data_IF_960304849562
#
_entry.id   IF_960304849562
#
_cell.length_a   1.000
_cell.length_b   1.000
_cell.length_c   1.000
_cell.angle_alpha   90.00
_cell.angle_beta   90.00
_cell.angle_gamma   90.00
#
_symmetry.space_group_name_H-M   'P 1'
#
loop_
_entity.id
_entity.type
_entity.pdbx_description
1 polymer ?
#
# COMPACT_ATOMS: atom_id res chain seq x y z
N UNK A 1 -34.71 -34.75 -3.50
CA UNK A 1 -33.46 -34.04 -2.52
C UNK A 1 -32.73 -32.50 -2.89
N UNK A 2 -31.56 -33.05 -3.47
CA UNK A 2 -30.91 -31.52 -4.12
C UNK A 2 -31.31 -30.23 -4.57
N UNK A 3 -32.52 -30.61 -5.30
CA UNK A 3 -33.09 -29.39 -5.81
C UNK A 3 -33.96 -28.74 -4.70
N UNK A 4 -34.03 -28.84 -3.77
CA UNK A 4 -34.78 -28.16 -2.56
C UNK A 4 -33.64 -27.26 -1.78
N UNK A 5 -32.72 -27.86 -1.76
CA UNK A 5 -31.43 -27.06 -0.92
C UNK A 5 -30.87 -26.09 -1.82
N UNK A 6 -30.82 -26.04 -3.11
CA UNK A 6 -30.33 -24.78 -3.80
C UNK A 6 -31.37 -24.12 -4.07
N UNK A 7 -32.71 -24.39 -3.60
CA UNK A 7 -33.68 -23.29 -4.14
C UNK A 7 -33.97 -22.81 -3.01
N UNK A 8 -33.91 -23.76 -1.55
CA UNK A 8 -33.84 -22.74 -0.44
C UNK A 8 -32.08 -21.63 -0.18
N UNK A 9 -31.38 -22.42 -0.54
CA UNK A 9 -29.94 -21.10 -0.77
C UNK A 9 -30.51 -20.19 -1.72
N UNK A 10 -30.81 -20.12 -2.88
CA UNK A 10 -30.92 -18.86 -3.84
C UNK A 10 -32.15 -17.96 -3.04
N UNK A 11 -33.19 -18.52 -2.73
CA UNK A 11 -34.15 -17.66 -1.51
C UNK A 11 -33.49 -16.85 -0.85
N UNK A 12 -32.72 -17.36 0.40
CA UNK A 12 -31.47 -16.89 1.73
C UNK A 12 -30.32 -15.85 0.61
N UNK A 13 -30.53 -16.33 -0.44
CA UNK A 13 -29.50 -14.66 -1.19
C UNK A 13 -30.15 -14.05 -1.65
N UNK A 14 -31.55 -14.18 -2.41
CA UNK A 14 -32.57 -13.48 -2.78
C UNK A 14 -33.17 -12.25 -1.79
N UNK A 15 -32.84 -12.70 -0.58
CA UNK A 15 -33.55 -12.06 0.88
C UNK A 15 -32.58 -11.46 1.44
N UNK A 16 -31.26 -11.70 0.91
CA UNK A 16 -29.97 -11.21 1.42
C UNK A 16 -29.88 -10.33 0.21
N UNK A 17 -30.94 -9.88 -1.17
CA UNK A 17 -30.12 -9.13 -2.26
C UNK A 17 -31.03 -7.92 -1.86
N UNK A 18 -31.96 -8.17 -1.07
CA UNK A 18 -33.00 -7.19 -1.20
C UNK A 18 -32.40 -5.82 -0.57
N UNK A 19 -31.35 -5.66 -0.34
CA UNK A 19 -30.18 -4.20 0.39
C UNK A 19 -29.61 -3.64 -0.49
N UNK A 20 -28.82 -4.22 -1.91
CA UNK A 20 -27.46 -4.07 -2.58
C UNK A 20 -28.50 -4.06 -3.75
N UNK A 21 -28.67 -2.84 -4.92
CA UNK A 21 -29.10 -2.75 -6.21
C UNK A 21 -28.38 -3.53 -7.27
N UNK A 22 -26.98 -3.82 -7.22
CA UNK A 22 -26.36 -4.63 -8.15
C UNK A 22 -26.79 -6.01 -7.76
N UNK A 23 -27.39 -6.65 -6.95
CA UNK A 23 -27.81 -8.27 -6.74
C UNK A 23 -29.28 -8.77 -7.42
N UNK A 24 -30.00 -7.73 -6.91
CA UNK A 24 -31.34 -7.38 -8.06
C UNK A 24 -31.22 -7.49 -9.31
N UNK A 25 -30.13 -7.04 -9.29
CA UNK A 25 -30.11 -6.81 -11.31
C UNK A 25 -29.68 -8.28 -11.51
N UNK A 26 -28.28 -8.40 -11.17
CA UNK A 26 -28.06 -9.89 -11.46
C UNK A 26 -28.79 -10.85 -11.23
N UNK A 27 -29.76 -11.09 -10.47
CA UNK A 27 -30.37 -12.24 -10.21
C UNK A 27 -31.96 -11.92 -11.27
N UNK A 28 -32.40 -11.15 -11.56
CA UNK A 28 -32.96 -10.66 -12.57
C UNK A 28 -32.66 -11.20 -14.19
N UNK A 29 -31.32 -10.76 -14.12
CA UNK A 29 -30.32 -11.19 -15.74
C UNK A 29 -30.31 -12.60 -15.39
N UNK A 30 -29.74 -13.53 -14.32
CA UNK A 30 -29.56 -14.70 -14.04
C UNK A 30 -31.03 -15.51 -14.46
N UNK A 31 -32.08 -15.43 -13.72
CA UNK A 31 -33.17 -15.69 -13.77
C UNK A 31 -33.80 -15.70 -15.34
N UNK A 32 -34.07 -14.39 -16.11
CA UNK A 32 -34.15 -14.30 -17.66
C UNK A 32 -32.97 -15.35 -18.46
N UNK A 33 -31.77 -15.61 -18.17
CA UNK A 33 -31.04 -16.31 -18.87
C UNK A 33 -31.56 -17.48 -18.39
N UNK A 34 -31.92 -17.76 -17.13
CA UNK A 34 -32.42 -19.84 -17.27
C UNK A 34 -33.20 -19.95 -18.12
N UNK A 35 -34.38 -18.73 -17.97
CA UNK A 35 -36.29 -19.07 -18.51
C UNK A 35 -35.50 -18.67 -20.30
N UNK A 36 -34.88 -17.77 -20.48
CA UNK A 36 -34.72 -17.96 -22.45
C UNK A 36 -33.75 -18.96 -22.86
N UNK A 37 -32.88 -19.20 -21.84
CA UNK A 37 -31.47 -20.06 -22.38
C UNK A 37 -31.66 -21.48 -22.09
N UNK A 38 -31.98 -21.73 -20.61
CA UNK A 38 -31.40 -23.14 -20.28
C UNK A 38 -32.87 -23.90 -20.08
N UNK A 39 -33.76 -23.73 -19.50
CA UNK A 39 -34.94 -24.11 -19.58
C UNK A 39 -35.63 -24.96 -20.82
N UNK A 40 -35.18 -24.02 -22.20
CA UNK A 40 -35.85 -24.50 -23.32
C UNK A 40 -35.09 -25.79 -23.68
N UNK A 41 -33.41 -25.87 -23.56
CA UNK A 41 -32.12 -27.20 -23.69
C UNK A 41 -33.22 -28.58 -23.04
N UNK A 42 -33.68 -28.00 -21.73
CA UNK A 42 -34.38 -29.02 -20.60
C UNK A 42 -35.64 -29.65 -21.40
N UNK A 43 -36.30 -29.17 -21.92
CA UNK A 43 -37.73 -29.63 -22.39
C UNK A 43 -37.51 -29.68 -24.01
N UNK A 44 -36.56 -30.34 -24.87
CA UNK A 44 -36.50 -30.46 -26.15
C UNK A 44 -37.23 -30.92 -27.20
N UNK A 45 -38.06 -31.75 -27.01
CA UNK A 45 -39.61 -31.42 -27.47
C UNK A 45 -40.62 -30.33 -27.60
N UNK A 46 -40.69 -29.19 -26.77
CA UNK A 46 -41.00 -27.85 -27.00
C UNK A 46 -40.38 -26.80 -27.52
N UNK A 47 -39.14 -27.32 -27.88
CA UNK A 47 -38.33 -25.74 -28.69
C UNK A 47 -38.42 -25.64 -29.96
N UNK A 48 -38.38 -26.52 -30.82
CA UNK A 48 -38.63 -26.80 -32.24
C UNK A 48 -40.31 -26.04 -32.29
N UNK A 49 -41.30 -26.13 -31.75
CA UNK A 49 -42.68 -25.68 -31.69
C UNK A 49 -42.41 -23.88 -31.31
N UNK A 50 -41.68 -23.80 -30.47
CA UNK A 50 -41.86 -22.73 -29.84
C UNK A 50 -41.46 -21.40 -31.23
N UNK A 51 -42.33 -20.83 -31.42
CA UNK A 51 -42.26 -19.58 -32.81
C UNK A 51 -41.29 -18.79 -32.41
N UNK A 52 -40.92 -18.51 -30.72
CA UNK A 52 -39.84 -17.38 -30.46
C UNK A 52 -38.40 -18.07 -31.01
N UNK A 53 -38.19 -19.42 -31.03
CA UNK A 53 -36.94 -20.00 -31.08
C UNK A 53 -37.06 -20.41 -32.68
N UNK A 54 -37.71 -20.53 -33.17
CA UNK A 54 -37.58 -20.61 -34.67
C UNK A 54 -37.15 -19.41 -35.47
N UNK A 55 -37.53 -17.93 -34.65
CA UNK A 55 -37.16 -16.50 -35.06
C UNK A 55 -36.03 -16.62 -34.40
N UNK A 56 -35.28 -16.75 -33.82
CA UNK A 56 -33.83 -16.44 -33.17
C UNK A 56 -32.71 -16.89 -34.16
N UNK A 57 -32.60 -15.68 -35.24
CA UNK A 57 -31.60 -15.72 -36.11
C UNK A 57 -30.03 -15.75 -35.69
N UNK A 58 -29.29 -16.23 -36.20
CA UNK A 58 -27.47 -15.84 -35.60
C UNK A 58 -27.66 -14.15 -35.33
N UNK A 59 -27.99 -13.63 -35.79
CA UNK A 59 -27.86 -11.99 -35.10
C UNK A 59 -28.49 -11.57 -33.79
N UNK A 60 -29.25 -12.16 -33.26
CA UNK A 60 -30.49 -11.95 -31.83
C UNK A 60 -29.60 -12.77 -30.86
N UNK A 61 -29.09 -14.25 -31.45
CA UNK A 61 -27.84 -15.03 -30.01
C UNK A 61 -26.30 -13.94 -30.37
N UNK A 62 -26.20 -13.37 -31.45
CA UNK A 62 -25.04 -12.61 -30.92
C UNK A 62 -25.05 -11.05 -30.24
N UNK A 63 -26.51 -10.67 -30.66
CA UNK A 63 -26.86 -9.73 -29.74
C UNK A 63 -27.21 -10.37 -28.30
N UNK A 64 -27.23 -11.53 -27.40
CA UNK A 64 -27.27 -11.99 -26.56
C UNK A 64 -26.22 -11.83 -26.19
N UNK A 65 -24.85 -12.49 -26.82
CA UNK A 65 -23.64 -12.71 -26.55
C UNK A 65 -23.04 -11.45 -26.18
N UNK A 66 -23.24 -10.34 -26.88
CA UNK A 66 -23.20 -8.80 -26.62
C UNK A 66 -23.43 -8.16 -25.58
N UNK A 67 -24.52 -8.67 -24.91
CA UNK A 67 -25.46 -7.70 -23.85
C UNK A 67 -24.48 -8.76 -22.64
N UNK A 68 -24.10 -9.55 -22.87
CA UNK A 68 -23.41 -10.89 -21.87
C UNK A 68 -21.95 -9.93 -20.90
N UNK A 69 -20.83 -9.80 -22.50
CA UNK A 69 -19.86 -9.55 -22.11
C UNK A 69 -19.75 -8.22 -21.09
N UNK A 70 -20.47 -7.27 -20.89
CA UNK A 70 -20.27 -6.26 -20.10
C UNK A 70 -20.67 -6.83 -18.33
N UNK A 71 -21.70 -7.99 -18.43
CA UNK A 71 -22.10 -8.21 -17.60
C UNK A 71 -21.20 -9.25 -16.57
N UNK A 72 -20.71 -10.37 -17.12
CA UNK A 72 -19.70 -11.13 -17.05
C UNK A 72 -18.36 -10.59 -16.56
N UNK A 73 -18.07 -9.55 -17.05
CA UNK A 73 -16.91 -7.92 -17.45
C UNK A 73 -17.14 -7.75 -16.05
N UNK A 74 -18.09 -7.19 -15.41
CA UNK A 74 -18.44 -6.97 -14.30
C UNK A 74 -18.66 -7.91 -12.79
N UNK A 75 -18.96 -8.81 -13.23
CA UNK A 75 -19.08 -10.07 -12.23
C UNK A 75 -17.45 -10.37 -12.25
N UNK A 76 -16.53 -10.18 -13.07
CA UNK A 76 -15.71 -11.16 -13.10
C UNK A 76 -14.32 -10.33 -12.29
N UNK A 77 -14.36 -8.31 -12.52
CA UNK A 77 -14.44 -7.22 -11.76
C UNK A 77 -14.78 -7.40 -10.29
N UNK A 78 -15.84 -7.90 -10.07
CA UNK A 78 -16.46 -7.70 -8.17
C UNK A 78 -15.36 -8.92 -7.90
N UNK A 79 -15.74 -10.06 -8.11
CA UNK A 79 -15.43 -11.54 -7.47
C UNK A 79 -13.30 -11.04 -7.35
N UNK A 80 -12.75 -10.28 -8.11
CA UNK A 80 -11.14 -10.00 -8.26
C UNK A 80 -11.43 -8.92 -7.34
N UNK A 81 -11.67 -8.17 -7.11
CA UNK A 81 -11.91 -6.97 -5.77
C UNK A 81 -12.39 -7.41 -4.37
N UNK A 82 -13.02 -8.42 -4.42
CA UNK A 82 -13.12 -9.07 -3.23
C UNK A 82 -12.07 -9.94 -2.89
N UNK A 83 -12.03 -11.03 -3.25
CA UNK A 83 -10.63 -11.34 -3.15
C UNK A 83 -9.32 -10.71 -2.75
N UNK A 84 -9.50 -9.72 -3.37
CA UNK A 84 -7.71 -8.31 -2.96
C UNK A 84 -8.49 -7.67 -2.14
N UNK A 85 -9.56 -7.12 -1.82
CA UNK A 85 -10.04 -6.65 -0.56
C UNK A 85 -9.56 -8.01 0.83
N UNK A 86 -10.01 -8.98 0.62
CA UNK A 86 -9.84 -10.00 1.42
C UNK A 86 -8.09 -10.05 1.70
N UNK A 87 -7.36 -10.09 0.96
CA UNK A 87 -5.89 -10.20 0.71
C UNK A 87 -5.28 -9.37 1.30
N UNK A 88 -5.83 -8.14 1.32
CA UNK A 88 -5.57 -6.63 1.50
C UNK A 88 -5.56 -6.27 3.44
N UNK A 89 -6.92 -7.21 3.59
CA UNK A 89 -7.13 -6.80 5.20
C UNK A 89 -6.35 -7.82 5.52
N UNK A 90 -6.25 -8.97 5.76
CA UNK A 90 -5.45 -9.90 6.07
C UNK A 90 -3.91 -9.28 6.35
N UNK A 91 -3.64 -9.07 5.08
CA UNK A 91 -2.18 -8.88 5.42
C UNK A 91 -2.05 -7.08 6.54
N UNK A 92 -2.93 -5.95 5.76
CA UNK A 92 -3.36 -5.28 7.25
C UNK A 92 -3.37 -5.34 8.58
N UNK A 93 -4.12 -6.48 8.99
CA UNK A 93 -3.90 -6.97 10.16
C UNK A 93 -2.92 -7.94 10.88
N UNK A 94 -2.26 -8.34 9.82
CA UNK A 94 -0.58 -8.60 10.03
C UNK A 94 0.06 -7.81 10.54
N UNK A 95 0.56 -6.66 9.29
CA UNK A 95 1.58 -5.47 9.58
C UNK A 95 1.00 -4.63 11.19
N UNK A 96 -0.05 -4.61 11.22
CA UNK A 96 -0.11 -3.66 12.62
C UNK A 96 0.17 -4.66 13.67
N UNK A 97 0.63 -5.67 13.36
CA UNK A 97 1.09 -6.57 15.01
C UNK A 97 2.20 -6.73 14.53
N UNK A 98 3.07 -7.02 13.00
CA UNK A 98 4.56 -7.06 13.06
C UNK A 98 4.56 -6.19 11.85
N UNK A 99 4.91 -5.22 11.65
CA UNK A 99 5.21 -4.45 10.11
C UNK A 99 5.82 -5.27 9.44
N UNK A 100 7.50 -6.01 9.65
CA UNK A 100 8.39 -6.45 8.74
C UNK A 100 7.41 -7.98 7.72
N UNK A 101 5.81 -7.96 8.19
CA UNK A 101 4.89 -8.81 7.68
C UNK A 101 4.76 -8.36 6.03
N UNK A 102 5.19 -6.78 6.19
CA UNK A 102 4.67 -6.83 4.35
C UNK A 102 5.83 -7.02 3.52
N UNK A 103 6.92 -7.76 4.38
CA UNK A 103 7.47 -9.02 3.32
C UNK A 103 7.34 -10.14 2.33
N UNK A 104 5.95 -10.16 3.37
CA UNK A 104 5.20 -11.51 2.67
C UNK A 104 4.18 -11.09 1.14
N UNK A 105 4.06 -9.77 1.68
CA UNK A 105 2.85 -9.57 0.51
C UNK A 105 3.58 -9.38 -0.59
N UNK A 106 2.77 -9.40 -1.81
CA UNK A 106 2.87 -9.10 -3.07
C UNK A 106 3.18 -7.99 -3.73
N UNK A 107 3.22 -7.81 -4.97
CA UNK A 107 4.17 -6.37 -5.69
C UNK A 107 3.10 -5.77 -5.40
N UNK A 108 1.74 -5.64 -5.61
CA UNK A 108 0.81 -4.92 -5.14
C UNK A 108 0.54 -4.38 -3.99
N UNK A 109 0.30 -5.19 -2.96
CA UNK A 109 0.45 -4.52 -1.48
C UNK A 109 1.40 -3.78 -0.98
N UNK A 110 2.50 -4.34 -1.66
CA UNK A 110 3.86 -3.86 -1.38
C UNK A 110 3.99 -2.57 -2.31
N UNK A 111 3.02 -1.81 -2.94
CA UNK A 111 2.93 -0.78 -3.23
C UNK A 111 1.06 0.64 -3.26
N UNK A 112 0.65 -0.70 -2.36
CA UNK A 112 -0.56 0.05 -1.63
C UNK A 112 -0.12 0.99 -0.55
N UNK A 113 -0.04 2.15 -0.42
CA UNK A 113 0.23 3.43 0.37
C UNK A 113 -0.38 2.97 2.07
N UNK A 114 -1.57 2.44 1.84
CA UNK A 114 -1.95 2.34 3.37
C UNK A 114 -1.46 0.79 4.09
N UNK A 115 -1.68 0.13 3.29
CA UNK A 115 -0.80 -1.23 3.90
C UNK A 115 0.46 -1.03 4.20
N UNK A 116 1.60 -0.52 3.04
CA UNK A 116 3.04 -0.16 3.55
C UNK A 116 2.84 0.90 4.72
N UNK A 117 1.99 1.91 5.16
CA UNK A 117 2.01 3.46 5.91
C UNK A 117 1.69 2.56 7.08
N UNK A 118 0.76 1.60 7.03
CA UNK A 118 0.51 0.98 8.68
C UNK A 118 1.73 0.23 9.29
N UNK A 119 2.51 -0.62 7.65
CA UNK A 119 3.56 -1.38 8.38
C UNK A 119 4.96 -0.64 8.88
N UNK A 120 5.04 0.83 8.46
CA UNK A 120 5.78 1.83 8.73
C UNK A 120 6.05 2.13 9.84
N UNK A 121 4.46 2.44 9.99
CA UNK A 121 3.83 3.08 11.60
C UNK A 121 4.31 1.98 12.71
N UNK A 122 4.34 0.46 12.41
CA UNK A 122 4.90 -0.02 13.75
C UNK A 122 6.07 -1.04 13.63
N UNK A 123 6.75 -0.45 12.60
CA UNK A 123 8.38 -0.61 12.18
C UNK A 123 9.02 -0.06 11.39
N UNK A 124 9.22 0.95 10.86
CA UNK A 124 9.87 1.88 10.15
C UNK A 124 10.96 1.00 9.21
N UNK A 125 11.70 -0.08 9.80
CA UNK A 125 12.49 -0.61 8.81
C UNK A 125 11.52 -1.62 7.44
N UNK A 126 10.51 -1.55 7.89
CA UNK A 126 9.62 -2.41 6.68
C UNK A 126 10.42 -1.57 5.78
N UNK A 127 9.80 -0.38 5.62
CA UNK A 127 9.87 1.31 4.22
C UNK A 127 11.09 -0.11 2.98
N UNK A 128 11.79 -1.28 3.86
CA UNK A 128 12.69 -1.66 2.67
C UNK A 128 11.94 -2.70 1.77
N UNK A 129 10.61 -3.17 2.45
CA UNK A 129 9.74 -3.80 1.55
C UNK A 129 8.71 -3.36 0.62
N UNK A 130 8.98 -1.91 0.71
CA UNK A 130 7.94 -1.09 0.23
C UNK A 130 8.10 -1.10 -1.11
N UNK A 131 7.46 -0.80 -2.27
CA UNK A 131 8.05 -0.47 -3.86
C UNK A 131 8.74 0.73 -3.54
N UNK A 132 9.72 1.01 -4.88
CA UNK A 132 10.43 1.75 -5.31
C UNK A 132 9.71 3.32 -4.84
N UNK A 133 8.60 3.13 -5.66
CA UNK A 133 7.78 4.83 -5.52
C UNK A 133 7.70 5.08 -4.37
N UNK A 134 6.84 4.30 -3.15
CA UNK A 134 7.14 4.69 -2.18
C UNK A 134 7.61 4.64 -1.00
N UNK A 135 9.17 4.05 -1.21
CA UNK A 135 10.51 4.33 -0.70
C UNK A 135 10.89 5.96 -1.41
N UNK A 136 10.03 6.08 -2.49
CA UNK A 136 10.62 7.70 -3.17
C UNK A 136 9.26 8.58 -2.49
N UNK A 137 8.02 8.18 -1.56
CA UNK A 137 7.22 8.83 -0.78
C UNK A 137 7.43 9.66 -0.28
N UNK A 138 7.68 11.36 -0.04
CA UNK A 138 8.33 11.34 1.46
C UNK A 138 7.57 11.22 2.49
N UNK A 139 5.76 11.54 2.38
CA UNK A 139 5.00 11.46 3.35
C UNK A 139 5.56 9.63 4.32
N UNK A 140 5.24 8.70 3.15
CA UNK A 140 5.64 7.03 4.05
C UNK A 140 7.36 7.77 4.52
N UNK A 141 8.12 7.95 3.72
CA UNK A 141 8.94 7.54 4.47
C UNK A 141 9.60 8.74 5.60
N UNK A 142 9.20 9.45 6.27
CA UNK A 142 8.69 10.09 6.99
C UNK A 142 7.71 9.90 8.34
N UNK A 143 7.03 8.85 7.94
CA UNK A 143 5.85 7.83 9.17
C UNK A 143 7.33 6.83 9.22
N UNK A 144 7.87 6.16 8.45
CA UNK A 144 8.84 5.19 8.77
C UNK A 144 10.41 6.12 9.55
N UNK A 145 10.72 7.06 9.10
CA UNK A 145 11.84 7.93 10.10
C UNK A 145 11.41 7.89 11.51
N UNK A 146 10.08 8.42 11.88
CA UNK A 146 9.27 9.21 13.02
C UNK A 146 9.47 7.56 13.75
N UNK A 147 9.06 6.62 13.00
CA UNK A 147 9.13 5.20 14.07
C UNK A 147 10.50 4.82 14.21
N UNK A 148 11.30 4.82 13.11
CA UNK A 148 12.88 4.32 13.12
C UNK A 148 13.86 5.09 12.12
N UNK A 149 14.65 6.69 13.15
CA UNK A 149 15.43 6.76 12.05
C UNK A 149 16.69 6.31 11.34
N UNK A 150 16.56 5.31 11.51
CA UNK A 150 17.73 4.21 10.47
C UNK A 150 17.10 3.72 9.25
N UNK A 151 15.66 3.95 9.11
CA UNK A 151 14.23 3.66 8.03
C UNK A 151 15.11 4.17 7.05
N UNK A 152 15.62 5.80 7.23
CA UNK A 152 16.58 6.30 6.04
C UNK A 152 17.20 5.59 4.66
N UNK A 153 17.81 4.68 5.34
CA UNK A 153 18.62 3.93 4.45
C UNK A 153 17.96 3.16 3.44
N UNK A 154 16.48 3.13 3.79
CA UNK A 154 15.79 2.09 2.67
C UNK A 154 15.01 3.78 1.47
N UNK A 155 14.91 4.20 2.16
CA UNK A 155 14.49 5.91 1.51
C UNK A 155 15.00 5.77 -0.27
N UNK A 156 15.00 6.35 -0.85
CA UNK A 156 15.24 6.51 -2.36
C UNK A 156 16.42 7.60 -2.30
N UNK A 157 16.99 7.49 -3.06
CA UNK A 157 18.88 8.18 -3.28
C UNK A 157 18.52 9.67 -3.14
N UNK A 158 17.06 9.95 -4.02
CA UNK A 158 16.80 11.37 -3.96
C UNK A 158 16.31 11.40 -2.56
N UNK A 159 15.74 11.15 -1.60
CA UNK A 159 15.15 11.39 -0.62
C UNK A 159 16.52 11.40 0.33
N UNK A 160 17.47 10.51 0.35
CA UNK A 160 18.63 10.45 1.02
C UNK A 160 19.37 11.33 0.69
N UNK A 161 19.11 12.44 -0.35
CA UNK A 161 19.19 13.56 -0.12
C UNK A 161 18.80 15.19 0.13
N UNK A 162 17.42 14.56 -0.11
CA UNK A 162 16.72 15.50 0.64
C UNK A 162 17.22 16.18 2.53
N UNK A 163 17.12 17.32 2.47
CA UNK A 163 18.09 18.23 3.89
C UNK A 163 17.12 17.97 4.74
N UNK A 164 15.76 17.98 4.79
CA UNK A 164 14.55 18.07 5.83
C UNK A 164 14.15 16.84 5.76
N UNK A 165 14.40 15.47 5.07
CA UNK A 165 14.35 14.20 5.18
C UNK A 165 15.30 13.95 6.33
N UNK A 166 16.47 13.98 5.90
CA UNK A 166 17.73 13.40 6.74
C UNK A 166 18.17 13.88 8.22
N UNK A 167 17.45 15.52 7.86
CA UNK A 167 17.64 16.15 9.34
C UNK A 167 16.53 15.42 10.51
N UNK A 168 15.16 15.31 9.93
CA UNK A 168 14.48 14.17 10.89
C UNK A 168 15.23 13.18 11.19
N UNK A 169 15.70 12.51 10.43
CA UNK A 169 16.21 11.13 10.26
C UNK A 169 17.77 11.11 11.65
N UNK A 170 18.00 12.15 11.69
CA UNK A 170 19.13 12.89 12.49
C UNK A 170 18.48 13.03 13.56
N UNK A 171 17.80 13.51 13.72
CA UNK A 171 17.02 14.17 15.01
C UNK A 171 16.30 12.96 15.66
N UNK A 172 16.09 11.72 15.26
CA UNK A 172 15.16 10.51 15.37
C UNK A 172 16.89 9.41 16.20
N UNK A 173 17.13 9.77 15.18
CA UNK A 173 18.40 8.43 15.34
C UNK A 173 20.00 9.47 15.15
N UNK A 174 21.17 10.00 15.45
CA UNK A 174 22.04 10.81 15.13
C UNK A 174 23.15 10.03 14.10
N UNK A 175 22.89 8.37 14.94
CA UNK A 175 24.04 7.53 13.33
C UNK A 175 22.81 7.73 12.03
N UNK A 176 22.03 7.78 11.73
CA UNK A 176 21.50 7.78 10.47
C UNK A 176 21.49 8.76 9.60
N UNK A 177 23.00 9.98 10.27
CA UNK A 177 23.80 10.55 9.13
C UNK A 177 24.38 9.75 8.28
N UNK A 178 25.50 8.31 8.23
CA UNK A 178 25.88 7.45 7.56
C UNK A 178 24.97 7.10 6.27
N UNK A 179 23.45 7.05 6.65
CA UNK A 179 22.72 7.03 5.30
C UNK A 179 22.35 8.14 4.24
N UNK A 180 22.77 9.71 4.80
CA UNK A 180 22.65 10.39 4.07
C UNK A 180 23.78 10.28 2.92
N UNK A 181 23.59 11.25 2.28
CA UNK A 181 23.95 11.51 0.59
C UNK A 181 25.81 11.80 0.95
N UNK A 182 26.93 11.65 0.10
CA UNK A 182 27.76 12.41 0.53
C UNK A 182 27.46 14.14 0.30
N UNK A 183 27.06 14.16 0.08
CA UNK A 183 26.53 15.63 -0.17
C UNK A 183 25.98 16.46 1.13
N UNK A 184 25.28 15.70 2.31
CA UNK A 184 24.75 16.23 3.16
C UNK A 184 25.67 15.58 4.44
N UNK A 185 26.80 14.63 4.40
CA UNK A 185 27.47 14.12 5.35
C UNK A 185 28.48 15.47 5.48
N UNK A 186 28.78 16.03 3.97
CA UNK A 186 29.66 17.31 3.81
C UNK A 186 28.75 18.64 4.43
N UNK A 187 27.44 18.82 4.75
CA UNK A 187 26.60 19.86 5.03
C UNK A 187 27.08 20.10 6.62
N UNK A 188 27.22 21.35 6.97
CA UNK A 188 28.03 21.55 8.43
C UNK A 188 26.23 21.57 9.24
N UNK A 189 25.39 21.97 8.51
CA UNK A 189 24.30 21.87 9.62
C UNK A 189 23.53 20.59 9.94
N UNK A 190 23.50 19.83 8.70
CA UNK A 190 23.29 18.36 9.08
C UNK A 190 24.30 17.98 9.76
N UNK A 191 25.45 17.77 9.72
CA UNK A 191 26.32 17.30 10.52
C UNK A 191 26.50 17.57 12.01
N UNK A 192 26.63 18.91 12.22
CA UNK A 192 26.02 19.84 14.03
C UNK A 192 25.10 19.24 14.43
N UNK A 193 24.02 19.11 13.28
CA UNK A 193 22.66 18.39 14.33
C UNK A 193 23.18 17.03 14.65
N UNK A 194 23.44 16.29 14.17
CA UNK A 194 24.33 14.88 13.99
C UNK A 194 25.42 15.09 15.46
N UNK A 195 26.41 15.66 15.33
CA UNK A 195 27.45 15.74 16.02
C UNK A 195 27.11 16.73 17.46
N UNK A 196 26.20 17.16 17.93
CA UNK A 196 25.87 17.80 19.10
C UNK A 196 24.78 16.47 20.10
N UNK A 197 24.39 15.67 19.22
CA UNK A 197 23.82 15.16 19.95
C UNK A 197 24.29 13.49 20.59
N UNK A 198 25.14 13.12 19.29
CA UNK A 198 25.97 11.70 19.18
C UNK A 198 27.36 12.49 18.91
N UNK A 199 28.48 12.60 19.65
CA UNK A 199 30.01 12.78 18.99
C UNK A 199 30.23 11.15 18.03
N UNK A 200 29.83 10.50 18.17
CA UNK A 200 29.96 9.31 17.26
C UNK A 200 30.01 9.57 15.77
N UNK A 201 28.66 9.96 16.01
CA UNK A 201 28.39 10.13 14.32
C UNK A 201 29.56 11.45 13.49
N UNK A 202 30.10 11.85 14.03
CA UNK A 202 31.51 12.67 13.72
C UNK A 202 31.93 11.57 12.81
N UNK A 203 32.67 10.35 12.95
CA UNK A 203 32.91 9.49 11.60
C UNK A 203 32.23 9.18 10.47
N UNK A 204 30.98 9.45 10.60
CA UNK A 204 30.12 9.68 9.30
C UNK A 204 29.96 10.94 8.68
N UNK A 205 30.34 12.25 9.12
CA UNK A 205 30.53 13.33 8.21
C UNK A 205 32.14 12.70 7.08
N UNK A 206 32.20 14.26 6.34
CA UNK A 206 33.27 14.10 5.27
C UNK A 206 34.48 14.05 6.06
N UNK A 207 35.58 14.35 5.71
CA UNK A 207 36.97 14.12 5.75
C UNK A 207 37.81 15.82 6.42
N UNK A 208 36.27 16.58 5.64
CA UNK A 208 37.16 18.05 5.66
C UNK A 208 36.04 18.13 6.81
N UNK A 209 34.92 17.79 7.10
CA UNK A 209 34.35 17.70 8.71
C UNK A 209 34.78 17.64 9.72
N UNK A 210 35.31 16.36 9.21
CA UNK A 210 35.98 15.89 10.78
C UNK A 210 37.13 16.39 11.29
N UNK A 211 37.47 17.27 10.53
CA UNK A 211 38.76 18.11 10.89
C UNK A 211 38.46 19.63 10.95
N UNK A 212 37.02 19.81 10.72
CA UNK A 212 36.79 21.00 11.18
C UNK A 212 36.49 22.19 12.60
N UNK A 213 37.60 22.69 13.19
CA UNK A 213 37.58 22.93 14.37
C UNK A 213 36.39 22.93 15.32
N UNK A 214 35.15 23.81 14.41
CA UNK A 214 33.98 23.66 15.69
C UNK A 214 32.88 22.75 15.46
N UNK A 215 33.19 21.78 14.14
CA UNK A 215 32.07 20.24 14.47
C UNK A 215 33.21 19.37 15.23
N UNK A 216 34.14 19.41 15.62
CA UNK A 216 35.09 18.88 16.55
C UNK A 216 34.81 19.49 17.64
N UNK A 217 35.17 20.84 18.16
CA UNK A 217 34.42 21.10 19.34
C UNK A 217 32.89 20.84 19.47
N UNK A 218 32.04 21.05 18.47
CA UNK A 218 30.61 20.63 19.18
C UNK A 218 30.45 19.11 19.23
N UNK A 219 31.53 18.67 18.70
CA UNK A 219 31.60 16.77 19.45
C UNK A 219 32.19 16.62 20.70
N UNK A 220 32.99 17.20 21.41
CA UNK A 220 33.67 17.58 22.73
C UNK A 220 32.67 18.17 23.34
N UNK A 221 31.37 17.88 23.54
CA UNK A 221 30.73 19.20 24.32
C UNK A 221 30.76 18.39 25.89
N UNK A 222 31.29 18.41 26.59
CA UNK A 222 31.33 18.24 27.92
C UNK A 222 31.80 19.62 28.65
N UNK A 223 32.23 21.00 27.76
CA UNK A 223 32.74 22.54 28.30
C UNK A 223 31.68 23.07 27.43
N UNK A 224 31.14 23.24 26.30
CA UNK A 224 30.47 24.86 25.56
C UNK A 224 29.60 25.11 25.99
N UNK A 225 28.61 24.66 26.50
CA UNK A 225 27.16 25.07 27.08
C UNK A 225 27.36 26.31 28.05
N UNK A 226 28.48 26.08 28.48
CA UNK A 226 29.03 27.10 29.53
C UNK A 226 29.55 28.58 28.71
N UNK A 227 30.31 28.49 27.93
CA UNK A 227 31.04 29.44 27.15
C UNK A 227 29.79 30.43 26.10
N UNK A 228 29.42 29.85 25.27
CA UNK A 228 28.14 30.02 24.23
C UNK A 228 27.42 31.24 25.22
N UNK A 229 26.96 30.69 25.96
CA UNK A 229 26.14 32.04 26.70
C UNK A 229 26.95 33.77 27.39
N UNK A 230 28.25 32.81 27.39
CA UNK A 230 28.90 34.41 28.12
C UNK A 230 29.18 35.37 26.98
N UNK A 231 29.04 35.21 25.14
CA UNK A 231 29.41 35.86 23.99
C UNK A 231 27.93 35.99 23.04
N UNK A 232 26.70 35.69 23.85
CA UNK A 232 25.96 36.13 23.15
C UNK A 232 25.28 37.17 23.97
N UNK A 233 25.65 37.65 25.47
CA UNK A 233 25.41 38.32 26.60
C UNK A 233 26.48 39.68 26.69
N UNK A 234 27.66 39.65 26.09
CA UNK A 234 28.37 40.53 25.95
C UNK A 234 28.32 41.64 24.67
#
# INVERSE_FOLDING_TARGET
MLVNSLSKACLSIDRGADYIPIVSTVTNLVDIFQKVVVLPFKQKENISKNVYYTHLDQKSFRRCLTLLIPVLGNVFVGIYDVVRNKKKKALLANVQKNGLALKDGSSTLKSDRDVVHAAVQENGLALKYASKQLQNDKKVVFAAIQENGSALKYASKQLRNDKEVVLAAVQRNHLALKYASKQLRNDREVVLAAVQRNHLALKYASEELQNHWEVVLAADDRRWLGTYRLYQQA
#
